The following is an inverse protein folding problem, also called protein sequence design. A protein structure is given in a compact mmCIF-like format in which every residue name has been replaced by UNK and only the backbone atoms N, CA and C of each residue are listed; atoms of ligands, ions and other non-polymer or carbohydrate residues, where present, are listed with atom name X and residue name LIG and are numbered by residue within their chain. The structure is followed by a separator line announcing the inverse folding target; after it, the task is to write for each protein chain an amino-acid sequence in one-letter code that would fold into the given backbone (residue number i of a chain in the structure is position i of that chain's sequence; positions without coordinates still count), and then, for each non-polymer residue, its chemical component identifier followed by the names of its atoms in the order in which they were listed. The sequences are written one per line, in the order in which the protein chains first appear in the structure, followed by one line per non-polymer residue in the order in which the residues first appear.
data_IF_689709202219
#
_entry.id   IF_689709202219
#
_cell.length_a   1.000
_cell.length_b   1.000
_cell.length_c   1.000
_cell.angle_alpha   90.00
_cell.angle_beta   90.00
_cell.angle_gamma   90.00
#
_symmetry.space_group_name_H-M   'P 1'
#
loop_
_entity.id
_entity.type
_entity.pdbx_description
1 polymer ?
#
# COMPACT_ATOMS: atom_id res chain seq x y z
N UNK A 1 -48.86 -35.14 -26.47
CA UNK A 1 -49.33 -35.96 -25.57
C UNK A 1 -48.04 -36.53 -24.72
N UNK A 2 -48.23 -35.74 -23.59
CA UNK A 2 -48.93 -35.47 -22.58
C UNK A 2 -48.30 -34.88 -21.22
N UNK A 3 -48.16 -33.56 -20.96
CA UNK A 3 -48.83 -32.98 -19.85
C UNK A 3 -48.07 -33.55 -18.72
N UNK A 4 -46.88 -32.46 -17.71
CA UNK A 4 -47.38 -32.19 -16.53
C UNK A 4 -46.91 -33.48 -15.47
N UNK A 5 -46.00 -33.34 -14.77
CA UNK A 5 -45.79 -33.24 -12.96
C UNK A 5 -44.95 -33.24 -12.69
N UNK A 6 -44.23 -32.11 -11.75
CA UNK A 6 -44.95 -31.69 -10.81
C UNK A 6 -44.32 -30.19 -10.22
N UNK A 7 -45.12 -29.52 -9.49
CA UNK A 7 -45.11 -27.95 -9.20
C UNK A 7 -44.17 -28.04 -7.91
N UNK A 8 -43.05 -27.47 -7.94
CA UNK A 8 -42.91 -27.01 -6.17
C UNK A 8 -42.60 -25.71 -6.57
N UNK A 9 -43.67 -25.23 -5.85
CA UNK A 9 -43.86 -23.59 -5.98
C UNK A 9 -42.98 -23.20 -4.51
N UNK A 10 -41.90 -22.43 -5.27
CA UNK A 10 -40.84 -21.98 -3.85
C UNK A 10 -41.31 -20.45 -4.31
N UNK A 11 -42.04 -19.47 -3.50
CA UNK A 11 -42.79 -18.29 -4.30
C UNK A 11 -41.41 -17.38 -4.56
N UNK A 12 -41.85 -17.04 -5.70
CA UNK A 12 -40.92 -16.25 -6.52
C UNK A 12 -40.37 -14.71 -5.99
N UNK A 13 -41.10 -14.24 -4.57
CA UNK A 13 -40.80 -13.10 -3.82
C UNK A 13 -39.50 -13.71 -2.82
N UNK A 14 -39.05 -15.18 -2.43
CA UNK A 14 -38.32 -15.04 -1.12
C UNK A 14 -36.70 -15.51 -1.69
N UNK A 15 -36.64 -15.39 -3.22
CA UNK A 15 -35.34 -15.61 -4.34
C UNK A 15 -35.29 -14.07 -4.15
N UNK A 16 -35.69 -13.27 -4.42
CA UNK A 16 -35.37 -12.00 -4.50
C UNK A 16 -35.12 -11.63 -2.91
N UNK A 17 -35.29 -11.64 -1.93
CA UNK A 17 -34.21 -11.40 -0.68
C UNK A 17 -32.92 -12.33 -0.72
N UNK A 18 -32.34 -13.19 -1.45
CA UNK A 18 -30.85 -13.88 -2.01
C UNK A 18 -29.80 -13.17 -3.36
N UNK A 19 -30.78 -12.10 -3.60
CA UNK A 19 -30.39 -12.10 -4.74
C UNK A 19 -30.30 -10.15 -4.91
N UNK A 20 -28.48 -9.90 -5.20
CA UNK A 20 -28.51 -8.34 -5.35
C UNK A 20 -28.50 -8.16 -7.10
N UNK A 21 -29.69 -7.01 -7.44
CA UNK A 21 -30.39 -6.80 -8.68
C UNK A 21 -29.38 -5.47 -8.91
N UNK A 22 -28.68 -4.97 -9.87
CA UNK A 22 -28.39 -3.92 -10.06
C UNK A 22 -29.15 -3.43 -11.05
N UNK A 23 -30.23 -2.61 -10.60
CA UNK A 23 -31.38 -1.82 -11.66
C UNK A 23 -31.00 -0.30 -11.69
N UNK A 24 -30.63 -0.29 -13.02
CA UNK A 24 -30.28 0.98 -13.28
C UNK A 24 -29.12 1.30 -13.34
N UNK A 25 -28.29 0.65 -13.54
CA UNK A 25 -26.85 0.82 -13.85
C UNK A 25 -26.58 0.54 -15.25
N UNK A 26 -25.18 0.91 -15.52
CA UNK A 26 -24.58 0.63 -17.06
C UNK A 26 -23.99 -0.56 -17.13
N UNK A 27 -24.30 -1.16 -18.62
CA UNK A 27 -24.16 -2.86 -18.75
C UNK A 27 -22.75 -2.70 -18.42
N UNK A 28 -21.71 -2.21 -18.29
CA UNK A 28 -20.29 -1.67 -18.04
C UNK A 28 -20.17 -2.40 -16.67
N UNK A 29 -20.88 -1.36 -16.00
CA UNK A 29 -21.51 -1.43 -14.41
C UNK A 29 -21.26 -2.74 -13.93
N UNK A 30 -22.28 -3.47 -14.39
CA UNK A 30 -23.00 -5.07 -14.15
C UNK A 30 -21.67 -5.46 -14.39
N UNK A 31 -21.10 -5.63 -15.77
CA UNK A 31 -19.60 -6.39 -16.07
C UNK A 31 -18.88 -5.93 -14.98
N UNK A 32 -18.27 -5.02 -14.16
CA UNK A 32 -17.44 -4.75 -13.07
C UNK A 32 -17.74 -5.47 -12.04
N UNK A 33 -19.05 -4.93 -11.57
CA UNK A 33 -19.38 -6.23 -10.44
C UNK A 33 -19.03 -7.50 -10.78
N UNK A 34 -20.02 -8.35 -11.73
CA UNK A 34 -19.55 -9.54 -11.44
C UNK A 34 -17.94 -10.17 -11.79
N UNK A 35 -17.18 -9.70 -12.59
CA UNK A 35 -16.02 -9.51 -11.98
C UNK A 35 -15.27 -9.28 -10.86
N UNK A 36 -15.48 -8.67 -10.28
CA UNK A 36 -14.92 -7.84 -8.72
C UNK A 36 -15.73 -9.52 -7.74
N UNK A 37 -17.14 -9.47 -7.84
CA UNK A 37 -17.34 -10.61 -7.05
C UNK A 37 -16.98 -11.87 -7.28
N UNK A 38 -16.81 -12.44 -8.47
CA UNK A 38 -16.23 -13.61 -8.80
C UNK A 38 -14.67 -13.48 -8.25
N UNK A 39 -13.93 -12.72 -7.95
CA UNK A 39 -12.45 -12.20 -7.70
C UNK A 39 -12.45 -12.92 -6.44
N UNK A 40 -13.55 -11.77 -5.30
CA UNK A 40 -13.41 -12.30 -4.43
C UNK A 40 -13.93 -13.78 -3.51
N UNK A 41 -14.26 -14.48 -4.68
CA UNK A 41 -14.71 -16.17 -4.29
C UNK A 41 -13.09 -16.91 -4.81
N UNK A 42 -12.00 -16.55 -5.41
CA UNK A 42 -11.06 -16.95 -5.66
C UNK A 42 -10.28 -17.22 -4.53
N UNK A 43 -9.76 -18.29 -4.60
CA UNK A 43 -8.67 -18.81 -3.29
C UNK A 43 -7.92 -17.69 -3.79
N UNK A 44 -6.78 -17.47 -3.06
CA UNK A 44 -5.61 -16.30 -3.04
C UNK A 44 -4.40 -17.07 -3.94
N UNK A 45 -4.21 -16.67 -5.10
CA UNK A 45 -2.94 -17.42 -5.90
C UNK A 45 -1.70 -17.69 -4.90
N UNK A 46 -1.21 -18.90 -5.47
CA UNK A 46 -0.22 -19.93 -4.97
C UNK A 46 0.65 -19.44 -4.03
N UNK A 47 1.51 -17.68 -5.24
CA UNK A 47 2.26 -16.76 -4.62
C UNK A 47 2.04 -16.17 -3.39
N UNK A 48 0.61 -15.96 -3.00
CA UNK A 48 0.07 -15.34 -1.71
C UNK A 48 -0.16 -16.56 -0.30
N UNK A 49 -0.44 -17.41 -0.74
CA UNK A 49 -0.15 -17.98 0.34
C UNK A 49 0.40 -18.13 1.43
N UNK A 50 0.42 -17.60 2.56
CA UNK A 50 1.55 -17.56 3.25
C UNK A 50 2.12 -19.72 4.01
N UNK A 51 1.18 -20.63 3.80
CA UNK A 51 1.63 -21.86 3.49
C UNK A 51 1.19 -22.30 2.82
N UNK A 52 2.26 -22.95 1.75
CA UNK A 52 1.77 -23.94 0.55
C UNK A 52 1.30 -25.17 0.71
N UNK A 53 0.48 -25.53 0.15
CA UNK A 53 -0.87 -26.33 0.54
C UNK A 53 0.66 -27.90 0.34
N UNK A 54 1.47 -28.00 -0.03
CA UNK A 54 2.45 -29.53 0.36
C UNK A 54 3.58 -28.93 0.37
N UNK A 55 3.77 -27.84 1.51
CA UNK A 55 5.30 -28.33 1.92
C UNK A 55 5.87 -29.30 3.26
N UNK A 56 5.41 -30.68 2.09
CA UNK A 56 6.45 -31.70 2.72
C UNK A 56 7.72 -31.67 2.73
N UNK A 57 7.97 -31.58 3.99
CA UNK A 57 9.13 -31.26 5.06
C UNK A 57 10.33 -32.04 4.15
N UNK A 58 11.02 -31.72 3.68
CA UNK A 58 11.59 -32.66 2.52
C UNK A 58 13.25 -32.97 3.56
N UNK A 59 13.45 -32.77 4.76
CA UNK A 59 14.43 -32.31 5.63
C UNK A 59 14.23 -33.02 6.56
N UNK A 60 15.07 -34.63 6.30
CA UNK A 60 15.27 -35.45 7.86
C UNK A 60 15.05 -34.96 9.13
N UNK A 61 14.17 -35.30 9.48
CA UNK A 61 13.51 -34.27 11.03
C UNK A 61 14.75 -35.28 11.55
N UNK A 62 15.29 -34.37 12.71
CA UNK A 62 16.81 -34.68 13.17
C UNK A 62 16.55 -35.80 13.93
N UNK A 63 17.40 -36.54 14.11
CA UNK A 63 17.24 -37.84 15.22
C UNK A 63 17.64 -37.67 16.40
N UNK A 64 16.96 -38.38 17.54
CA UNK A 64 17.10 -38.02 19.15
C UNK A 64 18.95 -38.08 18.96
N UNK A 65 19.08 -37.78 19.93
CA UNK A 65 20.49 -37.24 20.26
C UNK A 65 20.89 -38.37 21.15
N UNK A 66 21.72 -39.45 20.60
CA UNK A 66 22.50 -40.56 21.06
C UNK A 66 23.36 -40.05 21.75
N UNK A 67 23.97 -40.18 22.90
CA UNK A 67 24.62 -39.22 23.88
C UNK A 67 26.02 -40.57 23.65
N UNK A 68 26.35 -39.89 22.21
CA UNK A 68 27.90 -40.39 22.09
C UNK A 68 28.35 -39.46 22.81
N UNK A 69 29.31 -40.38 23.92
CA UNK A 69 30.20 -39.78 24.92
C UNK A 69 31.79 -39.51 23.84
N UNK A 70 31.54 -37.84 23.68
CA UNK A 70 32.56 -37.31 22.59
C UNK A 70 33.59 -37.08 23.65
N UNK A 71 34.74 -37.52 23.09
CA UNK A 71 36.25 -37.90 23.77
C UNK A 71 36.43 -36.90 22.71
N UNK A 72 36.31 -35.74 23.12
CA UNK A 72 36.17 -34.96 21.71
C UNK A 72 36.18 -32.85 21.86
N UNK A 73 36.43 -32.75 23.54
CA UNK A 73 36.67 -31.38 23.67
C UNK A 73 37.47 -30.99 22.81
N UNK A 74 36.83 -30.46 21.63
CA UNK A 74 37.52 -29.08 20.93
C UNK A 74 36.74 -28.21 21.50
N UNK A 75 37.59 -26.93 21.53
CA UNK A 75 36.56 -25.50 22.36
C UNK A 75 36.63 -25.25 20.67
N UNK A 76 35.03 -24.68 21.00
CA UNK A 76 34.84 -23.96 19.70
C UNK A 76 35.66 -22.40 19.21
N UNK A 77 36.80 -22.70 18.54
CA UNK A 77 37.41 -21.16 18.69
C UNK A 77 36.55 -20.39 17.60
N UNK A 78 35.89 -19.11 18.16
CA UNK A 78 35.55 -18.00 17.74
C UNK A 78 36.15 -18.13 16.18
N UNK A 79 35.83 -18.60 15.36
CA UNK A 79 36.70 -18.10 14.15
C UNK A 79 36.86 -16.93 13.81
N UNK A 80 37.28 -16.18 14.04
CA UNK A 80 37.63 -14.54 14.47
C UNK A 80 37.41 -14.25 12.70
N UNK A 81 38.19 -14.60 11.62
CA UNK A 81 37.79 -14.62 10.34
C UNK A 81 36.33 -14.62 10.10
N UNK A 82 35.40 -15.37 10.56
CA UNK A 82 34.02 -15.54 10.46
C UNK A 82 33.23 -14.27 10.93
N UNK A 83 33.98 -13.80 11.78
CA UNK A 83 33.33 -12.45 12.57
C UNK A 83 33.75 -10.69 12.31
N UNK A 84 34.45 -11.04 11.36
CA UNK A 84 35.64 -9.76 10.33
C UNK A 84 34.41 -9.49 8.92
N UNK A 85 34.30 -11.36 8.28
CA UNK A 85 33.50 -11.06 7.35
C UNK A 85 32.15 -10.86 7.56
N UNK A 86 31.02 -10.97 8.76
CA UNK A 86 29.84 -10.62 9.15
C UNK A 86 30.46 -8.81 9.24
N UNK A 87 31.04 -8.08 10.10
CA UNK A 87 30.73 -6.99 10.22
C UNK A 87 31.36 -6.02 9.05
N UNK A 88 32.19 -6.44 7.79
CA UNK A 88 32.52 -6.28 6.56
C UNK A 88 31.32 -6.20 5.60
N UNK A 89 30.44 -7.07 5.69
CA UNK A 89 29.20 -7.16 5.01
C UNK A 89 28.29 -6.38 5.48
N UNK A 90 28.02 -6.35 7.07
CA UNK A 90 27.01 -5.05 7.43
C UNK A 90 27.42 -3.67 6.95
N UNK A 91 29.08 -3.46 6.80
CA UNK A 91 29.09 -2.35 6.46
C UNK A 91 28.80 -1.67 5.26
N UNK A 92 29.32 -2.78 4.26
CA UNK A 92 28.88 -2.89 2.97
C UNK A 92 27.54 -2.55 2.73
N UNK A 93 26.40 -3.28 3.39
CA UNK A 93 25.05 -2.95 3.14
C UNK A 93 24.97 -1.48 3.51
N UNK A 94 25.20 -1.39 4.83
CA UNK A 94 25.11 0.37 5.19
C UNK A 94 25.52 1.38 4.29
N UNK A 95 26.78 1.11 3.48
CA UNK A 95 26.91 1.83 2.24
C UNK A 95 26.21 1.91 1.20
N UNK A 96 25.68 0.86 0.91
CA UNK A 96 24.72 1.02 -0.13
C UNK A 96 23.84 1.49 -0.04
N UNK A 97 23.12 1.40 1.26
CA UNK A 97 22.07 2.32 2.17
C UNK A 97 22.21 3.98 1.67
N UNK A 98 22.99 3.89 2.28
CA UNK A 98 23.30 5.71 2.13
C UNK A 98 23.30 6.06 0.99
N UNK A 99 24.02 5.28 -0.23
CA UNK A 99 24.07 5.53 -1.55
C UNK A 99 22.46 5.70 -2.19
N UNK A 100 21.65 4.86 -1.87
CA UNK A 100 20.26 4.76 -2.70
C UNK A 100 19.64 6.43 -1.41
N UNK A 101 20.10 6.70 -0.35
CA UNK A 101 19.16 7.59 0.35
C UNK A 101 20.08 9.01 -0.29
N UNK A 102 20.92 9.14 -0.73
CA UNK A 102 21.83 10.27 -1.27
C UNK A 102 21.05 9.91 -3.15
N UNK A 103 20.86 9.51 -3.66
CA UNK A 103 20.25 9.54 -5.00
C UNK A 103 18.91 9.90 -4.46
N UNK A 104 18.20 9.31 -3.80
CA UNK A 104 16.63 9.87 -3.43
C UNK A 104 16.79 11.56 -3.36
N UNK A 105 17.31 11.86 -2.03
CA UNK A 105 17.87 13.09 -2.11
C UNK A 105 17.83 13.79 -2.62
N UNK A 106 18.84 13.25 -3.93
CA UNK A 106 19.47 14.58 -5.17
C UNK A 106 17.72 14.75 -6.13
N UNK A 107 17.39 13.64 -5.91
CA UNK A 107 16.28 13.49 -6.96
C UNK A 107 15.13 14.50 -6.35
N UNK A 108 14.73 14.28 -5.13
CA UNK A 108 13.61 15.08 -4.27
C UNK A 108 14.38 16.60 -4.44
N UNK A 109 15.57 17.05 -4.56
CA UNK A 109 15.78 18.35 -4.54
C UNK A 109 15.75 18.44 -6.01
N UNK A 110 15.84 17.79 -6.65
CA UNK A 110 15.82 18.11 -8.49
C UNK A 110 14.41 18.59 -8.57
N UNK A 111 13.34 17.53 -8.00
CA UNK A 111 11.81 17.89 -8.35
C UNK A 111 11.60 19.15 -7.23
N UNK A 112 12.40 19.56 -6.36
CA UNK A 112 11.55 20.95 -5.99
C UNK A 112 12.33 21.87 -6.45
N UNK A 113 13.40 22.01 -7.16
CA UNK A 113 14.01 22.57 -7.96
C UNK A 113 12.93 22.93 -9.47
N UNK A 114 12.51 22.23 -10.03
CA UNK A 114 11.37 22.14 -10.96
C UNK A 114 10.49 22.85 -10.74
N UNK A 115 9.59 22.03 -9.23
CA UNK A 115 8.32 23.00 -8.57
C UNK A 115 8.43 24.66 -8.26
N UNK A 116 9.73 24.85 -7.99
CA UNK A 116 9.99 26.31 -7.76
C UNK A 116 9.89 27.53 -9.04
N UNK A 117 10.66 26.58 -10.13
CA UNK A 117 10.58 27.64 -11.48
C UNK A 117 9.54 27.45 -12.39
N UNK A 118 8.58 26.70 -12.26
CA UNK A 118 7.39 26.08 -12.55
C UNK A 118 6.25 27.34 -12.44
N UNK A 119 6.23 27.51 -10.48
CA UNK A 119 5.85 28.64 -9.77
C UNK A 119 6.38 29.53 -10.04
N UNK A 120 7.34 30.30 -10.26
CA UNK A 120 7.80 31.39 -10.78
C UNK A 120 7.44 31.65 -12.34
N UNK A 121 7.52 30.81 -13.20
CA UNK A 121 7.03 31.06 -14.66
C UNK A 121 5.29 31.53 -14.78
N UNK A 122 4.55 30.81 -13.59
CA UNK A 122 3.44 31.07 -13.05
C UNK A 122 3.11 32.41 -12.36
N UNK A 123 3.43 32.60 -11.93
CA UNK A 123 3.56 34.05 -10.85
C UNK A 123 4.05 35.08 -12.29
N UNK A 124 4.80 34.85 -13.18
CA UNK A 124 4.98 35.98 -13.82
C UNK A 124 4.06 35.90 -15.58
N UNK A 125 3.77 34.97 -15.33
CA UNK A 125 2.24 35.09 -16.66
C UNK A 125 1.01 35.46 -15.84
N UNK A 126 0.72 35.19 -14.92
CA UNK A 126 -0.49 35.74 -13.86
C UNK A 126 -0.17 37.09 -13.99
N UNK A 127 1.11 37.48 -13.62
CA UNK A 127 1.35 39.55 -13.05
C UNK A 127 0.91 40.30 -14.41
N UNK A 128 1.64 39.66 -15.64
CA UNK A 128 0.97 40.18 -17.34
C UNK A 128 -0.69 40.25 -17.37
N UNK A 129 -1.15 38.96 -16.57
CA UNK A 129 -2.54 38.96 -17.30
C UNK A 129 -3.73 39.58 -16.11
N UNK A 130 -2.85 39.73 -14.97
CA UNK A 130 -3.67 40.79 -13.86
C UNK A 130 -4.59 41.72 -14.50
N UNK A 131 -3.99 43.07 -14.94
CA UNK A 131 -4.79 44.17 -15.72
C UNK A 131 -5.99 43.88 -16.67
N UNK A 132 -5.47 42.58 -17.28
CA UNK A 132 -6.32 41.93 -18.50
C UNK A 132 -7.46 41.28 -17.67
N UNK A 133 -7.62 40.23 -16.91
CA UNK A 133 -8.61 39.36 -16.26
C UNK A 133 -9.78 40.02 -16.08
N UNK A 134 -11.07 39.69 -17.13
CA UNK A 134 -12.23 39.95 -16.62
C UNK A 134 -12.60 39.89 -14.89
N UNK A 135 -12.94 41.10 -14.70
CA UNK A 135 -13.71 40.74 -13.12
C UNK A 135 -14.81 39.81 -13.11
N UNK A 136 -14.65 38.65 -13.22
CA UNK A 136 -15.91 37.55 -12.79
C UNK A 136 -16.11 37.71 -11.44
N UNK A 137 -16.77 38.77 -11.02
CA UNK A 137 -17.53 39.04 -10.12
C UNK A 137 -18.89 38.89 -9.58
N UNK A 138 -18.63 36.89 -9.79
CA UNK A 138 -19.86 36.26 -9.67
C UNK A 138 -19.32 35.94 -8.02
N UNK A 139 -20.47 37.07 -7.27
CA UNK A 139 -20.28 36.50 -5.53
C UNK A 139 -20.31 35.68 -4.55
N UNK A 140 -19.82 34.64 -5.15
CA UNK A 140 -19.49 33.52 -4.11
C UNK A 140 -18.00 33.89 -3.54
N UNK A 141 -18.44 34.82 -2.34
CA UNK A 141 -16.80 34.86 -1.32
C UNK A 141 -16.75 33.33 -0.98
N UNK A 142 -15.58 32.97 -1.32
CA UNK A 142 -15.13 31.81 -0.45
C UNK A 142 -15.56 32.10 0.71
N UNK A 143 -16.03 30.89 1.30
CA UNK A 143 -16.42 31.01 2.93
C UNK A 143 -15.21 30.90 4.01
N UNK A 144 -14.99 31.84 4.74
CA UNK A 144 -13.88 32.03 5.74
C UNK A 144 -13.37 30.34 5.84
N UNK A 145 -12.42 30.53 6.22
CA UNK A 145 -11.29 28.83 6.60
C UNK A 145 -12.78 28.85 7.99
N UNK A 146 -13.23 27.28 7.85
CA UNK A 146 -14.42 26.39 9.17
C UNK A 146 -13.06 26.84 10.39
N UNK A 147 -11.89 26.86 10.09
CA UNK A 147 -10.94 27.20 11.41
C UNK A 147 -11.02 28.41 12.10
N UNK A 148 -10.87 28.43 13.23
CA UNK A 148 -10.77 30.10 14.01
C UNK A 148 -8.79 30.26 14.00
N UNK A 149 -9.02 31.02 14.34
CA UNK A 149 -7.79 31.83 13.94
C UNK A 149 -6.74 31.26 14.78
N UNK A 150 -7.12 31.08 16.24
CA UNK A 150 -7.05 30.17 17.36
C UNK A 150 -6.73 29.18 17.66
N UNK A 151 -7.21 28.48 17.13
CA UNK A 151 -7.00 27.01 16.86
C UNK A 151 -5.63 26.70 15.47
N UNK A 152 -5.64 27.27 14.49
CA UNK A 152 -4.69 27.47 13.81
C UNK A 152 -3.38 27.76 14.46
N UNK A 153 -3.28 28.45 15.74
CA UNK A 153 -2.31 28.89 16.49
C UNK A 153 -1.84 27.73 17.64
N UNK A 154 -2.80 27.35 17.96
CA UNK A 154 -2.94 25.94 18.71
C UNK A 154 -2.24 25.21 18.26
N UNK A 155 -2.54 24.60 17.07
CA UNK A 155 -1.89 23.44 16.21
C UNK A 155 -0.57 23.65 15.57
N UNK A 156 -0.40 24.76 15.78
CA UNK A 156 0.67 25.40 15.52
C UNK A 156 1.73 25.28 16.83
N UNK A 157 1.73 25.48 17.86
CA UNK A 157 2.09 25.45 19.16
C UNK A 157 2.30 23.96 19.54
N UNK A 158 1.36 22.92 19.33
CA UNK A 158 1.31 22.07 19.90
C UNK A 158 2.69 21.10 18.83
N UNK A 159 2.86 21.79 18.14
CA UNK A 159 3.78 21.12 16.52
C UNK A 159 4.97 21.15 17.60
N UNK A 160 5.46 22.75 17.96
CA UNK A 160 6.63 23.38 18.25
C UNK A 160 7.01 22.28 19.66
N UNK A 161 6.57 22.10 20.46
CA UNK A 161 6.27 21.12 21.73
C UNK A 161 6.69 19.94 21.70
N UNK A 162 6.40 19.23 20.85
CA UNK A 162 7.17 18.04 20.11
C UNK A 162 8.62 17.99 20.00
N UNK A 163 8.99 19.36 19.31
CA UNK A 163 10.58 19.12 19.45
C UNK A 163 11.47 19.19 20.49
#
# INVERSE_FOLDING_TARGET
MSENLERNGLEHGDLDNYFTVFAGSSQEDVSYAKVFWSSVTLQPPLESRLVSADISQRLKVAGNPQHYVSTGHRPLVLDTRSEENLQAAYLKQQAEEKKIYLEMAKHRDEIISLLKSQRDERIKKEMISLPYKPNQCNGYKRPPPLKHPEDIQRDIEEVRDLD
#
